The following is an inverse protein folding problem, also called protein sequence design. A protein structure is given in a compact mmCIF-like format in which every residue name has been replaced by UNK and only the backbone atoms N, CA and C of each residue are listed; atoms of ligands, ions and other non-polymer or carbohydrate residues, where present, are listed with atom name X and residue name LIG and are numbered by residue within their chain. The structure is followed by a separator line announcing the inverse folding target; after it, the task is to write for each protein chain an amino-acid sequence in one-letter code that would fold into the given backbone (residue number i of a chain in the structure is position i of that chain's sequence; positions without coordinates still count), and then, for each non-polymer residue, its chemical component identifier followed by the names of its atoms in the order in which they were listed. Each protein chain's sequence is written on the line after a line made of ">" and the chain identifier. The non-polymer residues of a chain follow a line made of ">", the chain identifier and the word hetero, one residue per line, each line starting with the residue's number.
data_IF_005419166357
#
_entry.id   IF_005419166357
#
_cell.length_a   1.000
_cell.length_b   1.000
_cell.length_c   1.000
_cell.angle_alpha   90.00
_cell.angle_beta   90.00
_cell.angle_gamma   90.00
#
_symmetry.space_group_name_H-M   'P 1'
#
loop_
_entity.id
_entity.type
_entity.pdbx_description
1 polymer ?
#
# COMPACT_ATOMS: atom_id res chain seq x y z
N UNK A 1 30.40 6.36 -20.03
CA UNK A 1 28.87 6.22 -20.27
C UNK A 1 28.49 5.24 -19.26
N UNK A 2 27.80 5.10 -18.23
CA UNK A 2 27.56 4.12 -17.02
C UNK A 2 25.28 4.31 -16.88
N UNK A 3 24.83 4.75 -18.07
CA UNK A 3 23.14 4.94 -17.81
C UNK A 3 23.15 4.45 -18.95
N UNK A 4 21.86 2.73 -18.77
CA UNK A 4 21.80 1.93 -19.47
C UNK A 4 21.85 0.64 -18.79
N UNK A 5 23.01 0.18 -17.58
CA UNK A 5 23.17 -1.55 -17.82
C UNK A 5 22.65 -1.51 -16.44
N UNK A 6 22.43 -0.86 -15.85
CA UNK A 6 21.56 -0.80 -14.36
C UNK A 6 20.32 -1.64 -14.18
N UNK A 7 19.22 -1.30 -15.45
CA UNK A 7 17.87 -1.98 -15.86
C UNK A 7 18.32 -3.56 -16.60
N UNK A 8 19.32 -3.69 -16.96
CA UNK A 8 19.60 -4.89 -17.14
C UNK A 8 20.27 -6.21 -16.54
N UNK A 9 20.50 -5.52 -15.10
CA UNK A 9 21.10 -6.22 -13.86
C UNK A 9 20.43 -6.93 -13.47
N UNK A 10 20.32 -8.22 -13.27
CA UNK A 10 19.14 -8.87 -12.28
C UNK A 10 19.55 -8.98 -10.66
N UNK A 11 20.81 -8.79 -9.76
CA UNK A 11 21.33 -8.07 -8.86
C UNK A 11 20.57 -6.79 -8.21
N UNK A 12 20.23 -5.69 -9.34
CA UNK A 12 19.93 -4.57 -9.07
C UNK A 12 18.85 -4.57 -9.36
N UNK A 13 17.82 -5.12 -9.81
CA UNK A 13 16.02 -5.59 -9.93
C UNK A 13 15.69 -6.40 -8.39
N UNK A 14 16.96 -7.66 -8.49
CA UNK A 14 16.30 -8.23 -7.05
C UNK A 14 16.54 -7.40 -5.96
N UNK A 15 17.76 -6.57 -5.71
CA UNK A 15 17.56 -5.73 -4.52
C UNK A 15 16.52 -4.94 -4.57
N UNK A 16 16.64 -4.08 -5.52
CA UNK A 16 15.11 -3.02 -5.58
C UNK A 16 13.89 -3.90 -5.20
N UNK A 17 13.71 -5.10 -5.40
CA UNK A 17 12.58 -5.74 -5.35
C UNK A 17 12.40 -5.74 -3.84
N UNK A 18 13.28 -6.36 -2.79
CA UNK A 18 13.85 -6.04 -1.59
C UNK A 18 13.69 -5.18 -0.46
N UNK A 19 14.28 -4.03 -1.20
CA UNK A 19 13.61 -2.87 -1.07
C UNK A 19 11.95 -2.40 -0.62
N UNK A 20 11.17 -3.09 -1.70
CA UNK A 20 9.73 -2.48 -0.95
C UNK A 20 9.55 -3.21 -0.10
N UNK A 21 9.24 -4.01 0.41
CA UNK A 21 8.82 -3.76 2.00
C UNK A 21 9.68 -3.71 3.19
N UNK A 22 11.25 -3.11 2.68
CA UNK A 22 12.15 -2.88 3.95
C UNK A 22 11.65 -1.33 4.26
N UNK A 23 11.18 -0.44 3.98
CA UNK A 23 10.89 0.01 4.65
C UNK A 23 9.69 0.29 5.94
N UNK A 24 8.25 -1.38 5.16
CA UNK A 24 7.52 -0.94 6.51
C UNK A 24 8.00 -2.10 7.44
N UNK A 25 9.51 -2.68 7.45
CA UNK A 25 10.16 -3.22 8.27
C UNK A 25 10.92 -1.91 9.31
N UNK A 26 11.65 -0.97 8.10
CA UNK A 26 12.10 -0.13 9.13
C UNK A 26 11.16 1.45 9.98
N UNK A 27 10.26 1.10 9.50
CA UNK A 27 8.68 1.90 10.55
C UNK A 27 8.42 0.80 11.87
N UNK A 28 8.63 -0.14 11.98
CA UNK A 28 7.95 -0.98 12.71
C UNK A 28 9.10 -0.76 14.12
N UNK A 29 10.59 -1.26 13.07
CA UNK A 29 11.69 -0.80 14.37
C UNK A 29 11.91 0.05 14.51
N UNK A 30 11.24 1.40 13.87
CA UNK A 30 11.39 3.13 14.76
C UNK A 30 10.38 3.06 15.72
N UNK A 31 8.84 2.41 15.63
CA UNK A 31 7.96 2.29 16.61
C UNK A 31 8.42 1.64 17.54
N UNK A 32 9.12 0.00 17.70
CA UNK A 32 9.33 -1.00 18.51
C UNK A 32 10.55 0.40 19.66
N UNK A 33 11.34 0.65 18.69
CA UNK A 33 12.43 1.46 19.61
C UNK A 33 11.80 2.51 20.72
N UNK A 34 10.93 3.45 20.07
CA UNK A 34 10.20 4.48 20.76
C UNK A 34 9.48 3.82 22.04
N UNK A 35 8.45 2.35 21.95
CA UNK A 35 7.70 2.14 23.03
C UNK A 35 8.45 1.19 24.03
N UNK A 36 9.72 0.46 23.80
CA UNK A 36 10.04 -0.25 24.40
C UNK A 36 11.39 0.45 25.14
N UNK A 37 12.06 1.30 24.63
CA UNK A 37 12.77 1.94 24.90
C UNK A 37 12.78 2.72 26.40
N UNK A 38 11.21 2.85 26.47
CA UNK A 38 10.51 3.64 28.19
C UNK A 38 10.28 2.30 28.57
N UNK A 39 10.33 1.32 28.94
CA UNK A 39 9.80 0.20 29.88
C UNK A 39 11.48 0.15 30.53
N UNK A 40 11.28 0.20 31.91
CA UNK A 40 9.87 -1.04 32.72
C UNK A 40 9.43 -0.05 33.56
N UNK A 41 8.50 1.38 33.27
CA UNK A 41 7.46 1.90 34.17
C UNK A 41 6.51 2.58 33.26
N UNK A 42 5.06 1.92 33.24
CA UNK A 42 4.25 2.38 33.26
C UNK A 42 3.65 3.89 33.35
N UNK A 43 3.96 3.93 34.88
CA UNK A 43 3.82 5.14 35.94
C UNK A 43 5.30 5.37 36.31
N UNK A 44 6.61 6.05 36.31
CA UNK A 44 7.48 6.99 36.83
C UNK A 44 6.88 6.80 38.58
N UNK A 45 7.42 6.02 39.57
CA UNK A 45 7.55 5.98 40.77
C UNK A 45 5.86 5.78 41.74
N UNK A 46 5.47 4.92 41.10
CA UNK A 46 3.95 4.56 41.46
C UNK A 46 3.70 3.14 41.20
N UNK A 47 3.52 2.68 40.04
CA UNK A 47 3.16 1.51 39.34
C UNK A 47 4.25 0.64 38.58
N UNK A 48 5.11 -0.87 38.60
CA UNK A 48 5.65 -1.34 37.57
C UNK A 48 4.44 -2.17 36.61
N UNK A 49 5.25 -2.31 35.32
CA UNK A 49 4.60 -2.64 35.03
C UNK A 49 4.15 -4.01 34.92
N UNK A 50 4.66 -4.80 35.61
CA UNK A 50 4.53 -5.74 36.07
C UNK A 50 2.94 -6.22 37.24
N UNK A 51 3.24 -4.95 38.54
CA UNK A 51 1.73 -5.02 39.08
C UNK A 51 0.87 -4.55 38.65
N UNK A 52 0.59 -4.21 36.72
CA UNK A 52 -0.66 -3.11 36.48
C UNK A 52 -1.43 -4.44 35.79
N UNK A 53 -1.22 -5.77 35.99
CA UNK A 53 -1.48 -7.07 35.58
C UNK A 53 -2.88 -7.24 36.55
N UNK A 54 -4.34 -6.82 36.21
CA UNK A 54 -5.40 -7.30 36.84
C UNK A 54 -5.14 -8.98 37.44
N UNK A 55 -5.72 -9.29 38.72
CA UNK A 55 -5.50 -10.60 39.17
C UNK A 55 -6.60 -11.42 39.26
N UNK A 56 -7.61 -10.91 38.00
CA UNK A 56 -9.11 -11.49 38.00
C UNK A 56 -9.51 -11.67 36.83
N UNK A 57 -8.51 -11.98 36.22
CA UNK A 57 -8.73 -12.68 34.37
C UNK A 57 -7.62 -13.74 34.32
N UNK A 58 -7.79 -14.50 34.24
CA UNK A 58 -6.77 -16.29 33.96
C UNK A 58 -5.52 -15.55 32.94
N UNK A 59 -4.59 -16.15 32.88
CA UNK A 59 -3.56 -15.50 32.17
C UNK A 59 -3.70 -16.19 30.79
N UNK A 60 -4.68 -16.91 30.35
CA UNK A 60 -5.05 -18.11 29.00
C UNK A 60 -6.40 -16.80 28.71
N UNK A 61 -7.09 -16.19 29.47
CA UNK A 61 -8.03 -15.28 28.37
C UNK A 61 -7.12 -13.97 27.90
N UNK A 62 -6.21 -13.81 28.62
CA UNK A 62 -5.89 -12.45 27.81
C UNK A 62 -4.52 -13.08 26.80
N UNK A 63 -4.22 -14.48 26.46
CA UNK A 63 -3.87 -14.95 25.44
C UNK A 63 -4.84 -15.07 24.50
N UNK A 64 -5.74 -16.09 24.82
CA UNK A 64 -7.08 -16.12 24.20
C UNK A 64 -7.26 -14.91 23.07
N UNK A 65 -7.60 -13.72 23.93
CA UNK A 65 -8.57 -12.46 23.54
C UNK A 65 -6.94 -12.03 22.67
N UNK A 66 -5.88 -11.64 23.09
CA UNK A 66 -4.17 -11.26 22.14
C UNK A 66 -4.62 -12.53 20.85
N UNK A 67 -4.51 -13.54 20.79
CA UNK A 67 -4.53 -14.42 19.63
C UNK A 67 -6.00 -14.37 18.52
N UNK A 68 -6.70 -14.12 19.35
CA UNK A 68 -8.04 -13.52 18.42
C UNK A 68 -7.54 -12.32 17.68
N UNK A 69 -7.07 -11.09 18.39
CA UNK A 69 -7.00 -9.61 17.72
C UNK A 69 -5.56 -10.42 16.73
N UNK A 70 -4.86 -11.05 17.08
CA UNK A 70 -3.58 -11.76 15.89
C UNK A 70 -4.11 -12.11 15.01
N UNK A 71 -5.01 -13.17 15.08
CA UNK A 71 -5.75 -13.58 13.79
C UNK A 71 -6.31 -12.70 12.69
N UNK A 72 -6.80 -11.99 13.36
CA UNK A 72 -8.13 -11.03 12.62
C UNK A 72 -6.84 -9.57 11.97
N UNK A 73 -6.11 -9.31 12.28
CA UNK A 73 -5.35 -8.35 11.80
C UNK A 73 -4.54 -9.17 10.56
N UNK A 74 -3.92 -10.74 10.90
CA UNK A 74 -3.12 -11.03 9.63
C UNK A 74 -3.98 -11.61 8.88
N UNK A 75 -5.28 -12.01 9.03
CA UNK A 75 -6.71 -12.36 7.83
C UNK A 75 -6.42 -10.95 7.47
N UNK A 76 -6.99 -10.33 7.50
CA UNK A 76 -7.28 -8.61 6.95
C UNK A 76 -6.14 -7.96 6.12
N UNK A 77 -4.77 -8.13 6.84
CA UNK A 77 -3.25 -7.71 6.36
C UNK A 77 -3.25 -9.16 5.33
N UNK A 78 -3.20 -10.19 5.03
CA UNK A 78 -2.56 -11.16 4.01
C UNK A 78 -3.81 -10.91 3.06
N UNK A 79 -5.10 -11.04 3.47
CA UNK A 79 -6.15 -10.53 2.06
C UNK A 79 -5.87 -9.13 1.52
N UNK A 80 -5.67 -8.23 2.34
CA UNK A 80 -5.18 -6.99 1.49
C UNK A 80 -3.42 -7.17 0.78
N UNK A 81 -2.81 -7.72 1.07
CA UNK A 81 -1.38 -7.87 0.71
C UNK A 81 -1.51 -9.03 -1.17
N UNK A 82 -2.49 -9.82 -0.97
CA UNK A 82 -2.82 -10.81 -1.89
C UNK A 82 -3.47 -9.88 -2.96
N UNK A 83 -4.45 -9.15 -2.57
CA UNK A 83 -5.13 -8.18 -3.52
C UNK A 83 -4.50 -7.35 -4.06
N UNK A 84 -2.71 -6.28 -3.55
CA UNK A 84 -2.27 -5.60 -3.58
C UNK A 84 -1.41 -6.29 -4.78
N UNK A 85 -1.23 -7.67 -4.57
CA UNK A 85 -0.18 -8.37 -5.29
C UNK A 85 -0.95 -8.62 -6.83
N UNK A 86 -2.12 -9.41 -6.82
CA UNK A 86 -2.79 -9.78 -7.66
C UNK A 86 -3.25 -8.37 -8.65
N UNK A 87 -3.37 -7.10 -8.23
CA UNK A 87 -3.65 -6.31 -8.58
C UNK A 87 -2.13 -5.55 -9.54
N UNK A 88 -1.12 -6.06 -8.94
CA UNK A 88 0.38 -5.30 -9.48
C UNK A 88 0.49 -6.57 -10.83
N UNK A 89 0.47 -8.24 -9.95
CA UNK A 89 0.58 -9.22 -11.19
C UNK A 89 -0.33 -8.92 -12.67
N UNK A 90 -1.52 -8.64 -12.47
CA UNK A 90 -2.46 -8.19 -13.46
C UNK A 90 -1.69 -7.38 -14.73
N UNK A 91 -1.10 -6.42 -13.66
CA UNK A 91 -0.32 -5.33 -14.89
C UNK A 91 -1.69 -3.87 -15.01
N UNK A 92 -0.46 -2.89 -16.01
CA UNK A 92 -2.08 -2.03 -16.27
C UNK A 92 -2.76 -3.16 -17.35
N UNK A 93 -4.24 -2.97 -17.69
CA UNK A 93 -4.71 -3.56 -18.93
C UNK A 93 -4.71 -2.66 -19.60
N UNK A 94 -3.94 -3.66 -20.72
CA UNK A 94 -3.52 -2.33 -22.27
C UNK A 94 -4.70 -2.01 -22.94
N UNK A 95 -5.53 -1.71 -22.42
CA UNK A 95 -6.61 -1.32 -22.79
C UNK A 95 -7.12 0.20 -22.54
N UNK A 96 -5.78 0.92 -22.61
CA UNK A 96 -5.44 2.46 -22.83
C UNK A 96 -4.17 2.47 -23.17
N UNK A 97 -4.09 1.94 -24.68
CA UNK A 97 -3.05 2.95 -25.44
C UNK A 97 -4.31 4.14 -26.24
N UNK A 98 -3.68 4.96 -25.33
CA UNK A 98 -4.90 5.94 -26.39
C UNK A 98 -4.41 6.09 -27.53
N UNK A 99 -5.64 5.67 -28.42
CA UNK A 99 -4.91 5.66 -30.14
C UNK A 99 -4.03 6.93 -30.43
N UNK A 100 -2.91 6.82 -30.86
CA UNK A 100 -2.04 7.48 -31.34
C UNK A 100 -2.01 9.20 -31.94
N UNK A 101 -3.70 8.98 -32.17
CA UNK A 101 -4.89 10.13 -32.70
C UNK A 101 -5.15 11.17 -31.88
N UNK A 102 -5.16 10.72 -30.49
CA UNK A 102 -6.15 11.56 -29.22
C UNK A 102 -4.84 11.69 -28.04
N UNK A 103 -3.52 12.05 -29.11
CA UNK A 103 -3.11 13.55 -28.00
C UNK A 103 -3.52 14.52 -27.59
N UNK A 104 -3.67 14.48 -25.98
CA UNK A 104 -4.83 15.26 -25.05
C UNK A 104 -4.32 16.61 -25.37
N UNK A 105 -4.27 17.17 -26.42
CA UNK A 105 -3.90 18.89 -26.39
C UNK A 105 -4.85 19.25 -27.85
N UNK A 106 -6.16 18.68 -27.98
CA UNK A 106 -6.97 19.33 -28.64
C UNK A 106 -8.50 19.46 -27.95
N UNK A 107 -8.37 20.42 -27.19
CA UNK A 107 -10.06 20.83 -26.22
C UNK A 107 -11.47 21.03 -26.99
N UNK A 108 -11.30 20.65 -28.43
CA UNK A 108 -11.76 21.41 -29.51
C UNK A 108 -12.25 20.26 -30.76
N UNK A 109 -11.66 19.48 -30.79
CA UNK A 109 -11.94 17.89 -31.79
C UNK A 109 -13.60 17.46 -31.30
N UNK A 110 -14.50 17.92 -30.63
CA UNK A 110 -15.74 17.30 -30.28
C UNK A 110 -16.72 18.20 -31.39
N UNK A 111 -16.70 19.02 -32.32
CA UNK A 111 -17.62 20.01 -32.32
C UNK A 111 -17.37 20.27 -34.57
N UNK A 112 -17.33 18.66 -35.00
CA UNK A 112 -17.01 18.92 -36.11
C UNK A 112 -18.53 17.32 -36.89
N UNK A 113 -19.19 17.38 -35.16
CA UNK A 113 -20.44 16.74 -35.77
C UNK A 113 -21.61 18.17 -35.66
N UNK A 114 -22.37 18.14 -36.58
CA UNK A 114 -23.65 18.64 -37.47
C UNK A 114 -23.65 20.16 -37.16
N UNK A 115 -23.29 20.80 -38.11
CA UNK A 115 -23.17 22.30 -38.48
C UNK A 115 -23.90 22.22 -40.41
N UNK A 116 -23.53 20.66 -40.60
CA UNK A 116 -23.69 20.23 -42.34
C UNK A 116 -25.08 19.85 -42.86
N UNK A 117 -26.25 19.83 -41.60
CA UNK A 117 -27.39 19.16 -42.03
C UNK A 117 -28.66 20.70 -42.13
N UNK A 118 -27.87 21.87 -41.99
CA UNK A 118 -28.75 22.71 -41.70
C UNK A 118 -29.03 23.86 -43.37
N UNK A 119 -28.00 23.36 -44.42
CA UNK A 119 -28.05 24.29 -45.27
C UNK A 119 -28.67 23.26 -46.41
N UNK A 120 -29.25 22.30 -46.22
CA UNK A 120 -29.96 22.21 -47.38
C UNK A 120 -31.67 22.31 -47.44
N UNK A 121 -32.11 23.04 -47.05
CA UNK A 121 -33.78 23.44 -46.61
C UNK A 121 -33.75 25.24 -47.21
N UNK A 122 -33.60 25.69 -47.88
CA UNK A 122 -33.95 27.23 -48.41
C UNK A 122 -33.43 27.40 -49.53
N UNK A 123 -33.57 26.91 -50.91
CA UNK A 123 -34.06 27.79 -52.32
C UNK A 123 -34.36 26.66 -53.25
#
# INVERSE_FOLDING_TARGET
>A
AWRGQLEHSPRFLQVAQWMGPSGFIAVLAGWVVTEVGRQPWTVYGLLRTADSVSPTLTGLDVFLSLLFYQAVYFTVYAAAGYYLLRLIRQGPDAELAPDASARPMRPLSASSISLESENCHGH
#
